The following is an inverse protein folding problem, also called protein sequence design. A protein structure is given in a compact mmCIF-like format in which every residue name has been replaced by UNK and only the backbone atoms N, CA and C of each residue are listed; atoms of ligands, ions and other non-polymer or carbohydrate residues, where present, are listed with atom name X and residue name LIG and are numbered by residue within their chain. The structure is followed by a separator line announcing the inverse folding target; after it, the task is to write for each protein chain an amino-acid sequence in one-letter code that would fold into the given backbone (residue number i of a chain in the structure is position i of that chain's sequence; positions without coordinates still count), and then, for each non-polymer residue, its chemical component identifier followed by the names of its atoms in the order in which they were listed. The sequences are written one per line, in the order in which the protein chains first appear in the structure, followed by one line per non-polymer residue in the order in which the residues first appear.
data_IF_876127448775
#
_entry.id   IF_876127448775
#
_cell.length_a   1.000
_cell.length_b   1.000
_cell.length_c   1.000
_cell.angle_alpha   90.00
_cell.angle_beta   90.00
_cell.angle_gamma   90.00
#
_symmetry.space_group_name_H-M   'P 1'
#
loop_
_entity.id
_entity.type
_entity.pdbx_description
1 polymer ?
#
# COMPACT_ATOMS: atom_id res chain seq x y z
N UNK A 1 -22.11 -11.19 -12.35
CA UNK A 1 -20.44 -11.11 -12.25
C UNK A 1 -20.34 -10.26 -10.86
N UNK A 2 -19.83 -10.39 -9.82
CA UNK A 2 -19.20 -9.76 -8.75
C UNK A 2 -18.22 -9.19 -9.86
N UNK A 3 -18.03 -7.48 -9.60
CA UNK A 3 -17.10 -6.39 -9.80
C UNK A 3 -16.65 -7.08 -8.24
N UNK A 4 -15.47 -7.54 -8.34
CA UNK A 4 -14.62 -7.40 -7.16
C UNK A 4 -14.46 -6.24 -6.96
N UNK A 5 -14.93 -5.20 -6.36
CA UNK A 5 -14.45 -4.05 -6.25
C UNK A 5 -13.15 -3.91 -4.49
N UNK A 6 -12.32 -4.59 -4.91
CA UNK A 6 -11.36 -4.32 -4.07
C UNK A 6 -10.54 -3.25 -4.11
N UNK A 7 -11.25 -2.23 -2.56
CA UNK A 7 -10.78 -1.40 -2.23
C UNK A 7 -9.59 -1.09 -1.55
N UNK A 8 -8.74 -2.51 -1.70
CA UNK A 8 -7.88 -2.58 -1.60
C UNK A 8 -6.45 -2.56 -2.65
N UNK A 9 -6.90 -1.78 -3.55
CA UNK A 9 -6.00 -1.40 -4.71
C UNK A 9 -5.68 -0.05 -4.98
N UNK A 10 -5.91 0.67 -3.74
CA UNK A 10 -5.90 2.06 -3.96
C UNK A 10 -4.33 2.92 -2.91
N UNK A 11 -3.53 3.29 -2.84
CA UNK A 11 -2.43 3.62 -2.15
C UNK A 11 -2.86 4.60 -1.01
N UNK A 12 -2.31 4.69 0.13
CA UNK A 12 -3.32 6.02 1.21
C UNK A 12 -2.98 6.65 0.75
N UNK A 13 -2.61 7.63 0.01
CA UNK A 13 -3.19 8.81 -0.27
C UNK A 13 -4.14 9.30 -1.01
N UNK A 14 -4.48 8.21 -1.51
CA UNK A 14 -6.01 7.92 -2.43
C UNK A 14 -6.50 7.55 -1.77
N UNK A 15 -6.64 6.72 -1.24
CA UNK A 15 -7.76 6.35 0.45
C UNK A 15 -7.93 7.80 0.88
N UNK A 16 -7.25 8.21 1.39
CA UNK A 16 -7.07 9.52 2.44
C UNK A 16 -8.03 10.58 1.06
N UNK A 17 -7.54 11.03 0.12
CA UNK A 17 -8.23 11.75 -0.58
C UNK A 17 -10.03 11.46 -1.31
N UNK A 18 -10.47 10.45 -1.07
CA UNK A 18 -11.26 9.85 -0.96
C UNK A 18 -12.43 9.80 -0.37
N UNK A 19 -11.75 9.39 1.40
CA UNK A 19 -12.68 8.97 2.32
C UNK A 19 -13.04 10.33 3.59
N UNK A 20 -11.89 11.44 3.17
CA UNK A 20 -12.05 12.44 4.00
C UNK A 20 -13.14 13.08 3.38
N UNK A 21 -14.36 13.19 4.09
CA UNK A 21 -15.28 13.78 3.76
C UNK A 21 -15.50 15.35 4.89
N UNK A 22 -14.05 15.87 5.21
CA UNK A 22 -14.32 16.92 5.63
C UNK A 22 -12.88 17.69 5.07
N UNK A 23 -12.24 17.37 4.44
CA UNK A 23 -10.95 18.00 3.43
C UNK A 23 -9.71 18.25 4.31
N UNK A 24 -9.89 18.17 5.82
CA UNK A 24 -8.59 18.06 6.85
C UNK A 24 -7.44 17.41 6.83
N UNK A 25 -7.41 16.51 5.67
CA UNK A 25 -6.51 15.47 5.43
C UNK A 25 -5.98 14.56 6.59
N UNK A 26 -7.02 14.53 7.11
CA UNK A 26 -6.64 13.22 7.82
C UNK A 26 -8.04 12.32 8.44
N UNK A 27 -8.35 11.15 8.32
CA UNK A 27 -9.22 10.22 8.85
C UNK A 27 -9.65 10.04 10.76
N UNK A 28 -10.98 10.88 10.64
CA UNK A 28 -11.54 10.41 11.73
C UNK A 28 -11.48 9.00 11.97
N UNK A 29 -11.94 8.93 13.03
CA UNK A 29 -12.16 7.28 13.14
C UNK A 29 -13.35 6.51 12.31
N UNK A 30 -14.26 7.86 12.80
CA UNK A 30 -15.63 7.42 11.89
C UNK A 30 -15.47 7.42 10.46
N UNK A 31 -14.43 8.11 9.47
CA UNK A 31 -14.15 8.07 7.89
C UNK A 31 -13.71 6.88 8.02
N UNK A 32 -12.28 6.71 8.65
CA UNK A 32 -11.12 5.54 8.95
C UNK A 32 -12.43 3.92 8.37
N UNK A 33 -13.30 4.00 9.71
CA UNK A 33 -14.16 2.48 10.03
C UNK A 33 -14.64 2.74 8.97
N UNK A 34 -15.48 3.84 8.03
CA UNK A 34 -16.47 3.59 7.16
C UNK A 34 -15.62 2.88 5.71
N UNK A 35 -14.58 3.88 5.56
CA UNK A 35 -13.72 3.09 4.10
C UNK A 35 -13.03 1.95 4.34
N UNK A 36 -12.68 0.92 5.86
CA UNK A 36 -12.28 -0.09 5.74
C UNK A 36 -13.69 -1.10 5.87
N UNK A 37 -15.28 -0.81 5.90
CA UNK A 37 -16.18 -1.83 5.95
C UNK A 37 -16.03 -2.43 4.52
N UNK A 38 -17.01 -3.68 4.20
CA UNK A 38 -16.64 -4.55 3.37
C UNK A 38 -17.70 -3.91 2.21
N UNK A 39 -18.73 -2.87 2.69
CA UNK A 39 -19.81 -2.41 1.86
C UNK A 39 -19.40 -0.96 1.47
N UNK A 40 -18.30 -0.35 1.90
CA UNK A 40 -17.75 0.73 1.11
C UNK A 40 -17.17 0.72 -0.24
N UNK A 41 -18.01 1.35 -1.56
CA UNK A 41 -17.54 0.89 -2.46
C UNK A 41 -17.57 2.51 -2.66
N UNK A 42 -15.78 3.01 -3.20
CA UNK A 42 -15.66 4.02 -3.99
C UNK A 42 -16.26 4.27 -5.22
N UNK A 43 -16.39 6.11 -5.24
CA UNK A 43 -17.09 6.09 -6.81
C UNK A 43 -16.08 5.61 -7.85
N UNK A 44 -16.71 5.32 -9.27
CA UNK A 44 -15.80 4.94 -10.29
C UNK A 44 -15.27 5.94 -10.36
N UNK A 45 -14.30 6.10 -11.42
CA UNK A 45 -13.30 7.51 -11.95
C UNK A 45 -12.54 7.20 -13.16
N UNK A 46 -12.19 7.64 -13.96
CA UNK A 46 -11.05 7.31 -15.04
C UNK A 46 -10.10 7.72 -14.64
N UNK A 47 -9.24 7.31 -15.27
CA UNK A 47 -7.59 8.11 -15.15
C UNK A 47 -7.37 8.95 -16.19
N UNK A 48 -6.43 9.62 -16.51
CA UNK A 48 -6.00 10.57 -17.09
C UNK A 48 -4.44 10.18 -17.81
N UNK A 49 -3.80 9.41 -18.59
CA UNK A 49 -2.83 9.45 -19.28
C UNK A 49 -2.59 10.06 -20.83
N UNK A 50 -1.73 11.12 -20.56
CA UNK A 50 -1.43 11.98 -21.23
C UNK A 50 -2.75 12.31 -22.01
N UNK A 51 -2.73 12.47 -23.11
CA UNK A 51 -4.08 12.70 -23.76
C UNK A 51 -5.29 12.21 -24.15
N UNK A 52 -5.17 11.06 -23.17
CA UNK A 52 -6.15 9.35 -22.85
C UNK A 52 -6.62 9.50 -21.97
N UNK A 53 -7.88 8.95 -21.81
CA UNK A 53 -8.71 8.62 -20.76
C UNK A 53 -9.12 6.89 -20.54
N UNK A 54 -8.80 6.34 -19.55
CA UNK A 54 -8.56 4.80 -19.36
C UNK A 54 -9.72 4.58 -18.13
N UNK A 55 -10.29 3.73 -18.40
CA UNK A 55 -11.56 3.21 -17.03
C UNK A 55 -11.06 2.72 -15.98
N UNK A 56 -11.66 2.58 -15.07
CA UNK A 56 -11.27 1.58 -13.63
C UNK A 56 -10.65 0.36 -14.12
N UNK A 57 -9.72 -0.29 -13.50
CA UNK A 57 -9.05 -1.35 -13.97
C UNK A 57 -8.37 -1.65 -15.37
N UNK A 58 -8.57 -0.39 -16.16
CA UNK A 58 -7.20 -0.57 -16.87
C UNK A 58 -6.07 -0.83 -16.14
N UNK A 59 -5.06 -1.27 -16.72
CA UNK A 59 -3.86 -1.26 -16.57
C UNK A 59 -3.06 -0.75 -17.63
N UNK A 60 -1.79 -0.54 -17.37
CA UNK A 60 -0.14 -0.09 -18.03
C UNK A 60 0.96 -0.82 -17.49
N UNK A 61 1.46 -0.12 -18.16
CA UNK A 61 3.44 -0.58 -17.39
C UNK A 61 3.97 0.99 -17.74
N UNK A 62 4.93 1.28 -16.95
CA UNK A 62 5.46 2.77 -16.60
C UNK A 62 6.84 1.53 -16.13
N UNK A 63 8.11 2.11 -17.21
CA UNK A 63 9.19 1.19 -17.67
C UNK A 63 9.37 -0.10 -16.64
N UNK A 64 9.79 -0.24 -15.47
CA UNK A 64 8.92 -1.84 -15.22
C UNK A 64 8.29 -2.05 -13.89
N UNK A 65 7.49 -0.96 -14.00
CA UNK A 65 6.29 -0.76 -13.00
C UNK A 65 4.99 -1.23 -13.59
N UNK A 66 4.24 -1.90 -12.66
CA UNK A 66 3.39 -2.53 -13.33
C UNK A 66 1.95 -1.09 -12.78
N UNK A 67 0.94 -0.69 -13.48
CA UNK A 67 0.34 0.15 -12.79
C UNK A 67 -1.65 0.07 -13.11
N UNK A 68 -2.11 -0.17 -12.26
CA UNK A 68 -3.61 -0.20 -12.64
C UNK A 68 -4.37 0.64 -12.13
N UNK A 69 -5.51 1.55 -13.02
CA UNK A 69 -6.38 2.61 -12.74
C UNK A 69 -7.52 2.58 -11.72
N UNK A 70 -6.93 2.95 -10.85
CA UNK A 70 -8.22 2.50 -9.21
C UNK A 70 -9.09 4.34 -8.97
N UNK A 71 -10.34 4.17 -9.29
CA UNK A 71 -10.79 5.35 -8.77
C UNK A 71 -10.09 6.92 -9.19
N UNK A 72 -9.75 7.02 -10.36
CA UNK A 72 -9.14 8.05 -10.95
C UNK A 72 -7.63 8.29 -10.59
N UNK A 73 -7.28 7.78 -9.70
CA UNK A 73 -5.88 7.39 -9.46
C UNK A 73 -4.75 6.21 -10.22
N UNK A 74 -3.60 6.35 -10.80
CA UNK A 74 -2.50 5.08 -10.72
C UNK A 74 -2.04 4.62 -9.81
N UNK A 75 -2.18 3.39 -9.83
CA UNK A 75 -1.44 2.94 -8.36
C UNK A 75 -0.72 1.83 -9.22
N UNK A 76 0.23 2.09 -8.82
CA UNK A 76 2.15 1.66 -9.40
C UNK A 76 2.73 1.09 -8.94
N UNK A 77 3.41 -0.41 -8.72
CA UNK A 77 4.50 -0.72 -8.05
C UNK A 77 5.38 0.30 -8.05
N UNK A 78 6.45 -0.19 -7.39
CA UNK A 78 7.33 0.94 -6.89
C UNK A 78 8.84 -0.17 -7.08
N UNK A 79 8.76 -0.65 -8.17
CA UNK A 79 10.25 -1.06 -8.56
C UNK A 79 11.53 -0.09 -9.30
N UNK A 80 12.55 -0.14 -8.43
CA UNK A 80 14.02 0.37 -8.86
C UNK A 80 14.18 0.34 -10.42
N UNK A 81 13.54 0.77 -11.49
CA UNK A 81 14.22 0.92 -12.64
C UNK A 81 15.57 0.89 -13.29
N UNK A 82 16.08 0.03 -13.95
CA UNK A 82 17.55 0.14 -14.31
C UNK A 82 19.02 0.69 -13.85
N UNK A 83 19.58 -0.27 -12.64
CA UNK A 83 19.63 -2.04 -13.47
C UNK A 83 20.37 -2.71 -12.26
N UNK A 84 20.38 -3.99 -12.57
CA UNK A 84 20.83 -4.89 -11.70
C UNK A 84 20.31 -4.93 -10.48
N UNK A 85 19.17 -6.05 -10.35
CA UNK A 85 18.64 -7.22 -10.01
C UNK A 85 19.74 -8.48 -10.40
N UNK A 86 20.62 -8.29 -10.30
CA UNK A 86 21.64 -9.82 -10.91
C UNK A 86 20.85 -10.98 -10.01
N UNK A 87 19.41 -11.20 -10.21
CA UNK A 87 19.31 -12.66 -9.81
C UNK A 87 20.82 -13.46 -11.03
N UNK A 88 21.69 -13.51 -10.41
CA UNK A 88 22.85 -14.27 -11.28
C UNK A 88 22.98 -14.95 -9.82
N UNK A 89 23.69 -16.47 -9.78
CA UNK A 89 24.01 -17.31 -9.07
C UNK A 89 25.47 -17.08 -9.12
N UNK A 90 25.58 -15.79 -7.73
CA UNK A 90 26.63 -15.54 -7.65
C UNK A 90 27.34 -16.24 -6.45
N UNK A 91 28.16 -17.25 -6.48
CA UNK A 91 28.83 -17.83 -5.42
C UNK A 91 29.62 -16.79 -4.94
N UNK A 92 29.84 -16.21 -3.69
CA UNK A 92 30.88 -15.94 -2.85
C UNK A 92 31.23 -14.94 -3.09
N UNK A 93 31.66 -13.72 -1.97
CA UNK A 93 32.40 -13.10 -1.29
C UNK A 93 31.59 -11.68 -0.74
N UNK A 94 31.02 -11.79 0.58
CA UNK A 94 31.49 -10.37 1.43
C UNK A 94 30.39 -9.25 1.63
N UNK A 95 29.06 -9.35 1.85
CA UNK A 95 28.13 -8.84 2.52
C UNK A 95 27.48 -9.80 3.29
N UNK A 96 27.35 -10.17 4.32
CA UNK A 96 26.55 -10.87 5.31
C UNK A 96 25.06 -10.21 5.25
N UNK A 97 24.19 -10.07 4.48
CA UNK A 97 22.43 -10.09 4.73
C UNK A 97 22.61 -11.63 5.37
N UNK A 98 22.42 -10.84 6.70
CA UNK A 98 22.03 -11.75 7.49
C UNK A 98 20.59 -12.36 7.81
N UNK A 99 20.19 -13.47 7.09
CA UNK A 99 19.12 -13.99 6.58
C UNK A 99 18.70 -14.14 8.36
N UNK A 100 17.66 -13.82 9.03
CA UNK A 100 17.31 -13.32 9.58
C UNK A 100 17.24 -14.57 10.44
N UNK A 101 17.09 -15.65 11.52
CA UNK A 101 16.50 -16.94 11.76
C UNK A 101 14.76 -17.22 11.74
N UNK A 102 14.20 -17.91 11.83
CA UNK A 102 12.93 -18.11 11.84
C UNK A 102 12.45 -17.80 13.69
N UNK A 103 13.63 -18.44 14.08
CA UNK A 103 14.03 -18.33 15.51
C UNK A 103 13.96 -17.01 16.31
N UNK A 104 14.80 -15.94 15.28
CA UNK A 104 14.77 -14.87 15.72
C UNK A 104 14.31 -14.22 15.51
N UNK A 105 13.31 -14.48 14.28
CA UNK A 105 12.09 -13.44 13.51
C UNK A 105 11.20 -13.53 14.78
N UNK A 106 10.89 -15.07 15.17
CA UNK A 106 10.03 -15.27 16.26
C UNK A 106 9.73 -14.61 17.16
N UNK A 107 10.99 -14.45 17.86
CA UNK A 107 11.15 -13.72 19.04
C UNK A 107 11.17 -12.25 18.96
N UNK A 108 11.31 -11.73 17.82
CA UNK A 108 11.31 -10.18 17.79
C UNK A 108 9.41 -10.26 17.50
N UNK A 109 8.95 -10.70 16.63
CA UNK A 109 7.21 -10.58 16.45
C UNK A 109 7.03 -10.85 17.56
N UNK A 110 7.32 -11.84 19.02
CA UNK A 110 6.79 -12.18 20.60
C UNK A 110 7.04 -10.48 21.13
N UNK A 111 8.27 -10.10 20.92
CA UNK A 111 8.78 -8.46 21.52
C UNK A 111 7.74 -7.27 20.90
N UNK A 112 7.37 -7.16 19.61
CA UNK A 112 6.83 -6.43 19.00
C UNK A 112 5.21 -6.34 19.40
N UNK A 113 4.65 -7.63 19.60
CA UNK A 113 3.17 -8.26 20.21
C UNK A 113 3.05 -7.66 21.56
N UNK A 114 4.09 -7.92 22.55
CA UNK A 114 4.06 -6.95 23.74
C UNK A 114 3.72 -5.65 24.02
N UNK A 115 4.31 -5.03 22.53
CA UNK A 115 4.08 -3.26 22.70
C UNK A 115 2.30 -3.23 21.88
N UNK A 116 2.01 -4.41 21.28
CA UNK A 116 0.96 -4.11 20.80
C UNK A 116 -0.34 -3.75 21.60
N UNK A 117 -0.28 -5.03 22.67
CA UNK A 117 -0.97 -4.94 23.65
C UNK A 117 -1.16 -3.51 24.57
N UNK A 118 0.22 -2.61 24.21
CA UNK A 118 -0.02 -0.81 24.96
C UNK A 118 -0.78 0.01 24.13
N UNK A 119 -1.31 -0.17 22.69
CA UNK A 119 -1.63 1.07 21.95
C UNK A 119 -3.26 0.40 22.01
N UNK A 120 -3.67 -0.57 23.25
CA UNK A 120 -5.21 -0.67 24.07
C UNK A 120 -5.44 0.54 25.25
N UNK A 121 -4.46 1.21 25.61
CA UNK A 121 -4.41 1.97 26.67
C UNK A 121 -3.74 3.65 26.59
N UNK A 122 -2.91 3.33 25.63
CA UNK A 122 -2.56 4.86 25.14
C UNK A 122 -1.78 5.19 24.25
N UNK A 123 -2.96 6.10 23.00
CA UNK A 123 -2.53 6.56 21.86
C UNK A 123 -1.56 6.48 21.26
N UNK A 124 -2.31 5.67 20.04
CA UNK A 124 -1.30 5.23 18.38
C UNK A 124 -1.14 6.42 17.99
N UNK A 125 0.39 6.94 18.27
CA UNK A 125 0.97 7.88 17.55
C UNK A 125 1.04 7.39 16.09
N UNK A 126 0.84 7.71 15.28
CA UNK A 126 0.34 7.80 13.33
C UNK A 126 2.29 7.76 13.06
N UNK A 127 2.08 6.79 12.36
CA UNK A 127 3.14 6.76 11.30
C UNK A 127 4.10 8.05 10.81
N UNK A 128 5.18 7.93 11.53
CA UNK A 128 6.32 8.83 11.04
C UNK A 128 7.36 7.46 10.04
N UNK A 129 6.95 7.78 8.67
CA UNK A 129 7.86 7.17 7.75
C UNK A 129 8.38 8.63 6.91
N UNK A 130 9.87 8.74 7.14
CA UNK A 130 10.78 9.84 6.16
C UNK A 130 10.64 9.31 4.73
#
# INVERSE_FOLDING_TARGET
MSRQLDIRSLCVDALIALSDENADWKLSLTEFTNCLTPTYHPPERKCALEDEVFEDGAETHMECNKCVCACGNWVCTALTCNGEFQMEEEAKEGAEEEEMTEEEWSRRVAELNKLQVACSDVKCNAFRFF
#
